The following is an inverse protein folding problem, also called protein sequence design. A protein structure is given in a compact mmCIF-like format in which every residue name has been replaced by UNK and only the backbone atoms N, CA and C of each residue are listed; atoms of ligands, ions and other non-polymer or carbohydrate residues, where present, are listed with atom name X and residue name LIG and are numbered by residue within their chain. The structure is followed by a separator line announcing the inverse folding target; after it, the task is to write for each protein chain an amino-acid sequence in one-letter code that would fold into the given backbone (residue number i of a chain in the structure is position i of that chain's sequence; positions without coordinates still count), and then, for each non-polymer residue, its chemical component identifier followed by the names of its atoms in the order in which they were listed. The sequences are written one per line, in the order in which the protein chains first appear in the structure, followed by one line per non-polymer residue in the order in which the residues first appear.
data_IF_070137756135
#
_entry.id   IF_070137756135
#
_cell.length_a   1.000
_cell.length_b   1.000
_cell.length_c   1.000
_cell.angle_alpha   90.00
_cell.angle_beta   90.00
_cell.angle_gamma   90.00
#
_symmetry.space_group_name_H-M   'P 1'
#
loop_
_entity.id
_entity.type
_entity.pdbx_description
1 polymer ?
#
# COMPACT_ATOMS: atom_id res chain seq x y z
N UNK A 1 7.84 -4.09 19.84
CA UNK A 1 9.26 -3.16 20.40
C UNK A 1 9.83 -3.13 19.02
N UNK A 2 9.64 -4.26 18.37
CA UNK A 2 10.76 -4.00 16.75
C UNK A 2 10.19 -3.65 15.81
N UNK A 3 9.03 -3.26 15.48
CA UNK A 3 8.15 -2.79 13.95
C UNK A 3 8.59 -0.93 13.92
N UNK A 4 8.55 -0.44 15.26
CA UNK A 4 8.95 1.00 15.22
C UNK A 4 9.99 1.19 14.89
N UNK A 5 11.33 0.58 14.90
CA UNK A 5 12.32 0.86 14.22
C UNK A 5 12.39 0.75 13.11
N UNK A 6 12.21 -0.56 12.36
CA UNK A 6 11.74 -0.44 10.99
C UNK A 6 11.32 1.05 10.00
N UNK A 7 10.23 0.90 10.62
CA UNK A 7 9.86 2.12 9.98
C UNK A 7 10.80 3.66 9.60
N UNK A 8 11.44 3.89 10.74
CA UNK A 8 12.29 5.35 11.37
C UNK A 8 13.66 5.08 10.44
N UNK A 9 14.09 3.82 10.20
CA UNK A 9 15.37 3.19 9.48
C UNK A 9 15.23 3.51 7.98
N UNK A 10 14.00 3.16 7.34
CA UNK A 10 13.67 3.57 6.23
C UNK A 10 13.33 4.86 5.70
N UNK A 11 13.19 5.57 6.42
CA UNK A 11 12.49 7.35 6.19
C UNK A 11 14.00 7.86 6.26
N UNK A 12 15.34 7.47 7.26
CA UNK A 12 16.60 7.73 7.50
C UNK A 12 17.09 7.29 6.05
N UNK A 13 17.19 6.09 5.53
CA UNK A 13 17.20 6.17 4.42
C UNK A 13 16.79 6.86 3.55
N UNK A 14 15.92 6.97 2.90
CA UNK A 14 15.42 7.64 2.05
C UNK A 14 15.81 9.00 2.18
N UNK A 15 15.87 9.63 3.79
CA UNK A 15 16.31 11.37 3.45
C UNK A 15 17.70 11.04 3.11
N UNK A 16 18.66 10.52 3.38
CA UNK A 16 19.85 10.11 3.18
C UNK A 16 20.50 9.93 1.91
N UNK A 17 19.30 9.65 0.90
CA UNK A 17 19.30 9.13 -0.53
C UNK A 17 19.13 10.15 -1.78
N UNK A 18 17.53 10.98 -0.88
CA UNK A 18 17.27 12.16 -1.38
C UNK A 18 18.72 13.48 -1.31
N UNK A 19 19.14 13.36 0.24
CA UNK A 19 20.33 14.26 0.57
C UNK A 19 21.73 14.50 -0.26
N UNK A 20 21.45 13.04 -0.42
CA UNK A 20 22.63 12.89 -1.73
C UNK A 20 22.83 13.36 -3.28
N UNK A 21 21.14 12.83 -3.45
CA UNK A 21 20.98 13.52 -5.17
C UNK A 21 20.55 14.82 -4.98
N UNK A 22 20.48 15.87 -4.13
CA UNK A 22 20.85 17.18 -4.03
C UNK A 22 21.82 17.62 -3.54
N UNK A 23 22.55 17.02 -3.10
CA UNK A 23 23.78 17.64 -2.78
C UNK A 23 24.54 17.55 -4.58
N UNK A 24 24.35 16.32 -5.25
CA UNK A 24 24.66 15.63 -6.49
C UNK A 24 24.19 17.12 -7.33
N UNK A 25 23.13 17.32 -7.26
CA UNK A 25 22.81 18.25 -8.19
C UNK A 25 23.08 19.70 -8.35
N UNK A 26 23.39 20.44 -7.10
CA UNK A 26 23.58 21.56 -6.47
C UNK A 26 25.26 21.85 -6.92
N UNK A 27 25.95 20.43 -6.83
CA UNK A 27 27.52 20.76 -7.58
C UNK A 27 27.58 20.57 -9.09
N UNK A 28 26.51 19.57 -9.33
CA UNK A 28 26.23 19.74 -10.89
C UNK A 28 25.93 21.37 -11.34
N UNK A 29 25.42 22.01 -11.16
CA UNK A 29 24.95 23.29 -11.45
C UNK A 29 25.94 24.03 -11.32
N UNK A 30 27.34 24.13 -10.66
CA UNK A 30 28.21 24.89 -10.57
C UNK A 30 29.04 24.51 -11.11
N UNK A 31 29.07 23.47 -11.59
CA UNK A 31 29.89 22.92 -12.28
C UNK A 31 29.77 22.92 -14.09
N UNK A 32 28.03 23.42 -14.52
CA UNK A 32 27.60 23.82 -15.49
C UNK A 32 27.14 25.05 -15.59
N UNK A 33 27.46 26.18 -14.66
CA UNK A 33 27.52 27.63 -14.78
C UNK A 33 29.04 27.95 -14.26
N UNK A 34 30.11 27.53 -14.28
CA UNK A 34 30.86 27.81 -14.57
C UNK A 34 31.79 28.68 -12.87
N UNK A 35 30.90 28.35 -11.96
CA UNK A 35 31.08 28.86 -10.32
C UNK A 35 32.36 28.04 -9.92
N UNK A 36 32.21 26.50 -10.07
CA UNK A 36 33.44 25.81 -9.83
C UNK A 36 34.47 25.40 -11.04
N UNK A 37 35.78 25.95 -11.30
CA UNK A 37 36.74 25.91 -11.92
C UNK A 37 37.41 24.40 -11.54
N UNK A 38 36.81 24.12 -10.76
CA UNK A 38 38.26 22.55 -10.01
C UNK A 38 37.66 21.36 -11.10
N UNK A 39 36.34 21.64 -11.29
CA UNK A 39 35.80 20.46 -11.99
C UNK A 39 34.99 20.61 -13.13
N UNK A 40 35.21 19.60 -14.44
CA UNK A 40 35.06 19.57 -15.90
C UNK A 40 33.49 19.24 -15.90
N UNK A 41 32.94 19.61 -16.75
CA UNK A 41 31.25 19.23 -17.31
C UNK A 41 31.35 17.20 -17.69
N UNK A 42 32.51 16.85 -17.92
CA UNK A 42 32.86 15.51 -17.91
C UNK A 42 32.40 14.81 -16.61
N UNK A 43 32.62 15.62 -15.24
CA UNK A 43 32.18 14.92 -13.98
C UNK A 43 30.90 14.98 -13.65
N UNK A 44 30.25 15.75 -14.46
CA UNK A 44 28.46 15.92 -13.64
C UNK A 44 28.15 14.26 -13.90
N UNK A 45 28.11 13.50 -14.91
CA UNK A 45 27.65 12.26 -14.95
C UNK A 45 27.98 11.04 -14.09
N UNK A 46 28.79 11.41 -13.08
CA UNK A 46 30.03 10.24 -12.04
C UNK A 46 29.22 11.21 -11.23
N UNK A 47 29.46 12.36 -10.73
CA UNK A 47 28.84 12.76 -9.75
C UNK A 47 27.25 12.12 -9.12
N UNK A 48 26.48 12.43 -10.43
CA UNK A 48 25.07 12.16 -10.37
C UNK A 48 24.51 10.57 -9.99
N UNK A 49 25.52 9.90 -10.79
CA UNK A 49 26.10 8.00 -10.68
C UNK A 49 26.25 7.64 -9.30
N UNK A 50 26.96 8.13 -8.38
CA UNK A 50 27.86 8.07 -7.59
C UNK A 50 26.50 8.48 -6.22
N UNK A 51 25.67 9.39 -6.50
CA UNK A 51 24.83 9.92 -5.45
C UNK A 51 23.46 8.80 -5.38
N UNK A 52 22.99 8.23 -6.64
CA UNK A 52 22.53 6.96 -6.95
C UNK A 52 22.81 5.87 -6.37
N UNK A 53 24.00 5.73 -6.51
CA UNK A 53 24.76 4.55 -6.33
C UNK A 53 25.02 4.55 -4.66
N UNK A 54 24.34 5.56 -3.69
CA UNK A 54 24.28 5.65 -2.26
C UNK A 54 23.31 4.60 -1.76
N UNK A 55 23.72 3.51 -1.48
CA UNK A 55 22.65 2.71 -0.92
C UNK A 55 23.57 1.88 0.36
N UNK A 56 22.40 1.70 1.72
CA UNK A 56 22.54 1.26 2.77
C UNK A 56 22.34 0.10 3.34
N UNK A 57 21.82 -0.23 2.13
CA UNK A 57 21.87 -2.06 1.86
C UNK A 57 22.94 -2.84 1.63
N UNK A 58 23.70 -3.39 2.96
CA UNK A 58 24.99 -4.39 2.83
C UNK A 58 24.66 -5.66 2.69
N UNK A 59 23.47 -5.96 2.26
CA UNK A 59 23.02 -7.46 1.66
C UNK A 59 23.21 -7.80 -0.02
N UNK A 60 24.06 -7.78 -0.11
CA UNK A 60 24.82 -7.82 -1.78
C UNK A 60 23.99 -9.16 -2.29
N UNK A 61 23.10 -9.83 -1.50
CA UNK A 61 21.85 -11.04 -2.03
C UNK A 61 22.34 -12.05 -1.39
N UNK A 62 21.63 -13.22 -1.85
CA UNK A 62 21.76 -14.95 -1.21
C UNK A 62 22.78 -15.61 -2.09
N UNK A 63 23.59 -15.64 -1.36
CA UNK A 63 24.71 -17.12 -1.82
C UNK A 63 23.83 -18.14 -1.96
N UNK A 64 23.60 -18.81 -3.04
CA UNK A 64 22.55 -19.88 -3.14
C UNK A 64 23.56 -21.22 -2.75
N UNK A 65 24.53 -21.56 -2.92
CA UNK A 65 25.00 -22.85 -1.92
C UNK A 65 25.11 -22.37 -0.38
N UNK A 66 25.83 -21.18 0.08
CA UNK A 66 26.25 -20.92 1.21
C UNK A 66 25.06 -20.79 2.31
N UNK A 67 24.02 -19.90 1.65
CA UNK A 67 23.12 -19.89 2.37
C UNK A 67 22.02 -20.69 2.88
N UNK A 68 22.20 -21.85 2.30
CA UNK A 68 20.84 -22.59 1.86
C UNK A 68 20.27 -23.11 3.21
N UNK A 69 20.83 -23.35 4.70
CA UNK A 69 20.02 -22.77 5.84
C UNK A 69 18.94 -22.08 6.05
N UNK A 70 19.33 -20.92 5.81
CA UNK A 70 18.06 -19.78 5.91
C UNK A 70 17.29 -19.95 4.99
N UNK A 71 17.47 -20.49 3.82
CA UNK A 71 16.29 -21.07 2.81
C UNK A 71 15.21 -22.04 2.99
N UNK A 72 15.91 -23.17 4.25
CA UNK A 72 15.29 -23.78 4.45
C UNK A 72 14.55 -23.80 5.60
N UNK A 73 14.59 -22.85 6.38
CA UNK A 73 14.27 -22.40 7.53
C UNK A 73 12.78 -21.24 6.88
N UNK A 74 13.05 -20.64 5.85
CA UNK A 74 12.26 -20.01 5.00
C UNK A 74 11.04 -20.59 4.11
N UNK A 75 11.18 -22.36 3.97
CA UNK A 75 10.38 -22.96 3.28
C UNK A 75 9.77 -23.27 4.44
N UNK A 76 10.19 -23.18 5.63
CA UNK A 76 9.31 -23.66 6.71
C UNK A 76 8.41 -22.77 7.22
N UNK A 77 8.81 -21.63 7.23
CA UNK A 77 8.26 -20.43 7.75
C UNK A 77 6.89 -20.42 7.82
N UNK A 78 5.69 -20.13 8.45
CA UNK A 78 4.26 -19.98 8.48
C UNK A 78 4.03 -18.63 7.97
N UNK A 79 3.62 -18.46 6.80
CA UNK A 79 3.29 -17.22 6.44
C UNK A 79 2.46 -16.82 6.64
N UNK A 80 1.81 -15.96 7.44
CA UNK A 80 0.50 -15.18 7.82
C UNK A 80 -0.33 -14.53 6.42
N UNK A 81 -1.42 -15.19 6.31
CA UNK A 81 -2.41 -15.17 5.34
C UNK A 81 -3.39 -13.67 5.85
N UNK A 82 -3.94 -13.79 5.03
CA UNK A 82 -5.33 -12.57 5.14
C UNK A 82 -6.11 -13.82 4.56
N UNK A 83 -7.07 -14.45 5.17
CA UNK A 83 -8.10 -15.27 5.35
C UNK A 83 -9.20 -13.97 4.50
N UNK A 84 -9.94 -15.15 3.19
CA UNK A 84 -11.46 -14.61 2.65
C UNK A 84 -12.43 -15.16 4.16
N UNK A 85 -13.69 -14.61 4.07
CA UNK A 85 -14.87 -14.67 4.83
C UNK A 85 -15.04 -16.02 3.86
N UNK A 86 -14.87 -16.14 2.48
CA UNK A 86 -15.36 -17.28 1.51
C UNK A 86 -14.58 -18.49 1.99
N UNK A 87 -14.80 -19.56 2.11
CA UNK A 87 -14.41 -20.84 2.26
C UNK A 87 -13.50 -21.72 1.00
N UNK A 88 -14.27 -21.39 -0.13
CA UNK A 88 -14.35 -21.50 -1.10
C UNK A 88 -12.75 -20.81 -1.98
N UNK A 89 -12.57 -19.83 -1.36
CA UNK A 89 -11.54 -19.01 -1.46
C UNK A 89 -10.34 -19.17 -0.95
N UNK A 90 -10.97 -19.61 0.51
CA UNK A 90 -9.83 -19.87 1.23
C UNK A 90 -8.91 -21.62 0.79
N UNK A 91 -9.94 -22.45 0.05
CA UNK A 91 -9.17 -23.55 0.18
C UNK A 91 -8.31 -23.23 -1.37
N UNK A 92 -8.54 -22.30 -2.10
CA UNK A 92 -7.88 -22.05 -3.55
C UNK A 92 -6.92 -21.42 -3.02
N UNK A 93 -6.59 -20.52 -2.59
CA UNK A 93 -5.29 -20.02 -2.15
C UNK A 93 -4.85 -20.21 -1.14
N UNK A 94 -4.52 -22.04 -0.14
CA UNK A 94 -4.28 -22.22 0.92
C UNK A 94 -4.35 -21.28 2.23
N UNK A 95 -4.91 -20.94 2.62
CA UNK A 95 -5.53 -20.23 4.04
C UNK A 95 -5.63 -18.35 3.70
N UNK A 96 -5.88 -17.97 2.43
CA UNK A 96 -5.80 -16.98 2.08
C UNK A 96 -4.84 -15.91 1.20
N UNK A 97 -4.87 -14.32 1.21
CA UNK A 97 -3.79 -14.17 0.23
C UNK A 97 -2.41 -13.73 1.27
N UNK A 98 -1.15 -14.12 0.76
CA UNK A 98 -0.41 -13.83 1.86
C UNK A 98 0.18 -12.41 1.32
N UNK A 99 1.22 -11.74 2.53
CA UNK A 99 1.67 -10.15 2.65
C UNK A 99 2.09 -10.35 1.42
N UNK A 100 2.56 -8.74 1.29
CA UNK A 100 3.60 -8.63 0.31
C UNK A 100 3.70 -8.96 -1.47
N UNK A 101 1.98 -8.86 -1.55
CA UNK A 101 1.86 -9.81 -2.74
C UNK A 101 0.92 -9.02 -3.82
N UNK A 102 0.94 -9.46 -5.13
CA UNK A 102 -0.11 -8.99 -6.15
C UNK A 102 -1.25 -9.80 -5.98
N UNK A 103 -2.51 -9.36 -6.04
CA UNK A 103 -3.53 -10.06 -6.63
C UNK A 103 -4.27 -9.32 -7.35
N UNK A 104 -4.62 -10.07 -8.69
CA UNK A 104 -5.65 -9.71 -9.53
C UNK A 104 -7.09 -10.70 -9.71
N UNK A 105 -7.53 -9.91 -8.90
CA UNK A 105 -9.32 -10.33 -9.42
C UNK A 105 -9.69 -10.25 -11.13
N UNK A 106 -9.81 -11.28 -12.31
CA UNK A 106 -9.97 -11.49 -13.09
C UNK A 106 -11.64 -11.71 -13.62
N UNK A 107 -12.53 -10.58 -13.80
CA UNK A 107 -13.71 -11.10 -14.55
C UNK A 107 -14.64 -10.43 -15.76
N UNK A 108 -15.46 -10.56 -16.69
CA UNK A 108 -16.24 -9.87 -17.43
C UNK A 108 -16.61 -8.78 -16.77
N UNK A 109 -17.60 -7.83 -17.98
CA UNK A 109 -17.98 -6.92 -17.25
C UNK A 109 -19.80 -7.51 -16.69
N UNK A 110 -19.81 -6.87 -15.85
CA UNK A 110 -21.34 -7.28 -15.13
C UNK A 110 -21.22 -8.56 -13.96
N UNK A 111 -20.22 -9.01 -14.38
CA UNK A 111 -20.19 -10.20 -13.15
C UNK A 111 -20.27 -10.07 -12.27
N UNK A 112 -19.60 -8.58 -11.29
CA UNK A 112 -19.45 -8.75 -9.91
C UNK A 112 -18.70 -7.99 -9.68
N UNK A 113 -17.50 -7.71 -10.60
CA UNK A 113 -15.94 -7.87 -9.73
C UNK A 113 -15.71 -6.55 -8.74
N UNK A 114 -16.20 -5.63 -8.88
CA UNK A 114 -16.31 -4.51 -7.95
C UNK A 114 -17.44 -4.99 -6.70
N UNK A 115 -18.00 -5.79 -6.81
CA UNK A 115 -19.22 -5.89 -5.39
C UNK A 115 -17.97 -6.81 -4.70
N UNK A 116 -17.13 -8.19 -5.54
CA UNK A 116 -16.44 -8.98 -4.37
C UNK A 116 -15.24 -7.93 -4.16
N UNK A 117 -14.63 -6.90 -4.62
CA UNK A 117 -13.56 -5.97 -4.44
C UNK A 117 -14.22 -5.34 -2.98
N UNK A 118 -15.45 -5.08 -3.04
CA UNK A 118 -16.15 -3.99 -1.65
C UNK A 118 -16.47 -5.21 -0.60
N UNK A 119 -17.02 -6.78 -1.35
CA UNK A 119 -16.67 -7.61 0.19
C UNK A 119 -15.67 -8.22 0.94
N UNK A 120 -14.51 -8.56 0.03
CA UNK A 120 -13.21 -8.24 0.72
C UNK A 120 -12.77 -7.26 1.23
N UNK A 121 -12.89 -5.92 0.96
CA UNK A 121 -12.77 -4.83 1.98
C UNK A 121 -13.29 -4.91 2.95
N UNK A 122 -14.46 -5.23 3.35
CA UNK A 122 -15.30 -4.81 4.03
C UNK A 122 -14.98 -6.30 5.18
N UNK A 123 -14.83 -7.88 4.40
CA UNK A 123 -14.42 -8.80 5.43
C UNK A 123 -12.84 -8.40 6.16
N UNK A 124 -12.10 -8.04 5.43
CA UNK A 124 -10.45 -7.59 5.66
C UNK A 124 -11.10 -6.60 6.83
N UNK A 125 -11.51 -5.63 6.89
CA UNK A 125 -12.02 -4.37 7.95
C UNK A 125 -12.55 -5.41 9.14
N UNK A 126 -13.66 -5.83 9.08
CA UNK A 126 -14.25 -7.06 9.81
C UNK A 126 -12.66 -7.51 10.97
N UNK A 127 -11.79 -8.04 10.15
CA UNK A 127 -10.52 -9.16 10.80
C UNK A 127 -9.40 -7.86 11.62
N UNK A 128 -10.35 -6.56 11.80
CA UNK A 128 -9.20 -5.55 12.70
C UNK A 128 -8.16 -5.17 11.38
N UNK A 129 -8.20 -5.15 10.15
CA UNK A 129 -7.30 -4.99 9.15
C UNK A 129 -7.11 -3.20 8.75
N UNK A 130 -6.20 -2.60 8.47
CA UNK A 130 -6.45 -1.37 7.85
C UNK A 130 -6.78 -1.33 6.14
N UNK A 131 -7.34 -1.10 5.48
CA UNK A 131 -8.04 -1.36 4.42
C UNK A 131 -7.56 0.19 3.79
N UNK A 132 -6.97 0.44 2.73
CA UNK A 132 -7.11 1.32 1.24
C UNK A 132 -7.58 0.80 0.54
N UNK A 133 -9.09 1.08 -0.17
CA UNK A 133 -9.73 1.22 -1.21
C UNK A 133 -9.11 2.26 -2.42
N UNK A 134 -8.84 2.15 -3.33
CA UNK A 134 -8.58 2.73 -4.51
C UNK A 134 -9.62 2.91 -5.76
N UNK A 135 -10.48 3.52 -5.95
CA UNK A 135 -11.93 3.15 -7.18
C UNK A 135 -10.82 4.81 -7.96
N UNK A 136 -11.23 4.52 -9.44
CA UNK A 136 -10.94 5.15 -10.37
C UNK A 136 -11.91 5.24 -12.01
N UNK A 137 -12.55 4.43 -11.49
CA UNK A 137 -14.12 4.13 -12.42
C UNK A 137 -15.22 4.81 -11.53
N UNK A 138 -15.52 4.43 -10.33
CA UNK A 138 -16.46 4.81 -9.46
C UNK A 138 -16.58 5.74 -8.40
N UNK A 139 -17.55 6.97 -8.32
CA UNK A 139 -17.14 7.68 -6.86
C UNK A 139 -17.41 7.26 -5.37
N UNK A 140 -16.80 7.54 -4.96
CA UNK A 140 -16.49 7.62 -3.58
C UNK A 140 -17.73 6.92 -2.79
N UNK A 141 -18.37 7.62 -2.88
CA UNK A 141 -19.62 7.69 -1.97
C UNK A 141 -20.37 6.41 -2.63
N UNK A 142 -20.50 6.01 -3.98
CA UNK A 142 -20.99 5.11 -4.66
C UNK A 142 -20.06 3.47 -4.26
N UNK A 143 -19.32 3.50 -4.10
CA UNK A 143 -18.57 2.70 -3.28
C UNK A 143 -18.34 2.26 -2.00
N UNK A 144 -18.41 3.26 -0.86
CA UNK A 144 -19.06 3.17 0.66
C UNK A 144 -20.28 2.62 0.18
N UNK A 145 -21.59 3.03 -0.57
CA UNK A 145 -22.88 2.74 -0.64
C UNK A 145 -22.94 0.82 -0.51
N UNK A 146 -21.65 0.30 -0.88
CA UNK A 146 -21.87 -1.18 -1.71
C UNK A 146 -21.52 -1.40 -0.13
N UNK A 147 -20.32 -1.12 0.67
CA UNK A 147 -19.65 -1.42 1.58
C UNK A 147 -20.48 -1.33 2.81
N UNK A 148 -21.13 -0.34 2.64
CA UNK A 148 -22.06 -0.34 4.02
C UNK A 148 -23.37 -1.06 3.98
N UNK A 149 -23.75 -1.15 2.44
CA UNK A 149 -25.35 -2.31 2.31
C UNK A 149 -24.56 -3.93 2.63
N UNK A 150 -23.30 -4.17 2.39
CA UNK A 150 -22.43 -5.54 2.94
C UNK A 150 -22.25 -5.29 4.80
N UNK A 151 -21.52 -4.02 5.38
CA UNK A 151 -21.71 -3.98 6.83
C UNK A 151 -22.39 -4.06 7.67
N UNK A 152 -23.83 -3.73 7.03
CA UNK A 152 -24.68 -3.46 7.90
C UNK A 152 -26.02 -4.32 7.95
N UNK A 153 -25.70 -5.18 6.97
CA UNK A 153 -26.71 -6.18 6.35
C UNK A 153 -27.67 -5.65 6.14
N UNK A 154 -28.15 -4.23 5.32
CA UNK A 154 -28.79 -3.90 4.10
C UNK A 154 -28.90 -4.14 3.36
N UNK A 155 -30.26 -4.42 2.45
CA UNK A 155 -30.25 -3.72 0.94
C UNK A 155 -30.09 -2.69 0.55
N UNK A 156 -29.35 -2.73 -0.79
CA UNK A 156 -28.65 -1.40 -1.76
C UNK A 156 -29.69 -0.44 -1.58
N UNK A 157 -30.80 -0.98 -1.84
CA UNK A 157 -31.92 -0.15 -2.55
C UNK A 157 -32.50 0.94 -1.14
N UNK A 158 -32.37 -0.14 0.04
CA UNK A 158 -33.25 0.37 1.32
C UNK A 158 -32.28 1.50 2.41
N UNK A 159 -30.88 1.49 2.19
CA UNK A 159 -29.97 2.38 2.75
C UNK A 159 -30.31 3.67 2.34
N UNK A 160 -30.76 4.18 1.38
CA UNK A 160 -31.31 6.34 0.99
C UNK A 160 -32.87 6.22 2.35
N UNK A 161 -33.54 4.74 2.69
CA UNK A 161 -34.41 5.12 3.60
C UNK A 161 -34.01 4.68 4.65
N UNK A 162 -33.15 4.30 5.02
CA UNK A 162 -32.87 3.93 6.78
C UNK A 162 -32.51 5.44 7.10
N UNK A 163 -33.71 5.50 8.74
CA UNK A 163 -33.69 6.56 9.52
C UNK A 163 -31.94 7.03 9.88
N UNK A 164 -31.66 8.17 10.02
CA UNK A 164 -30.33 8.75 10.38
C UNK A 164 -29.54 8.29 11.76
N UNK A 165 -30.96 7.60 13.13
CA UNK A 165 -30.62 7.00 14.20
C UNK A 165 -30.51 5.80 14.23
N UNK A 166 -30.89 4.92 13.27
CA UNK A 166 -30.90 3.75 12.72
C UNK A 166 -29.46 3.41 12.40
N UNK A 167 -29.15 4.12 11.04
CA UNK A 167 -27.61 4.21 10.22
C UNK A 167 -26.60 4.43 11.46
N UNK A 168 -26.43 5.32 12.33
CA UNK A 168 -25.66 5.97 13.11
C UNK A 168 -25.53 4.82 14.41
N UNK A 169 -26.52 4.04 14.69
CA UNK A 169 -26.56 3.12 15.87
C UNK A 169 -25.70 1.74 15.18
N UNK A 170 -26.55 1.26 13.70
CA UNK A 170 -25.29 0.54 13.19
C UNK A 170 -23.77 0.70 12.92
N UNK A 171 -23.61 1.72 12.26
CA UNK A 171 -22.45 2.66 12.62
C UNK A 171 -21.48 2.55 13.68
N UNK A 172 -22.19 3.01 14.62
CA UNK A 172 -21.58 2.70 16.56
C UNK A 172 -21.40 1.07 16.68
N UNK A 173 -22.23 0.44 16.43
CA UNK A 173 -22.35 -1.03 16.49
C UNK A 173 -20.90 -1.59 15.68
N UNK A 174 -20.58 -1.62 14.70
CA UNK A 174 -19.38 -2.01 13.60
C UNK A 174 -18.52 -1.27 14.74
N UNK A 175 -18.37 0.24 14.74
CA UNK A 175 -16.97 0.69 15.24
C UNK A 175 -16.65 0.49 16.52
N UNK A 176 -17.56 -0.57 17.49
CA UNK A 176 -17.08 -1.43 18.47
C UNK A 176 -16.43 -2.79 17.92
N UNK A 177 -16.48 -3.61 16.89
CA UNK A 177 -16.58 -4.50 16.17
C UNK A 177 -14.83 -4.62 16.10
N UNK A 178 -15.03 -3.82 15.13
CA UNK A 178 -13.10 -3.39 14.44
C UNK A 178 -12.36 -2.79 15.04
N UNK A 179 -11.31 -2.60 15.00
CA UNK A 179 -9.80 -1.74 15.09
C UNK A 179 -9.51 -1.36 14.34
N UNK A 180 -9.79 -1.63 12.90
CA UNK A 180 -9.48 -1.44 11.35
C UNK A 180 -9.43 -0.12 11.12
N UNK A 181 -9.15 0.44 9.83
CA UNK A 181 -9.58 1.59 9.53
C UNK A 181 -10.11 0.87 8.00
N UNK A 182 -10.96 1.49 7.70
CA UNK A 182 -11.15 1.28 6.07
C UNK A 182 -10.94 2.97 5.08
N UNK A 183 -10.38 3.52 4.10
CA UNK A 183 -10.31 4.35 3.38
C UNK A 183 -10.82 3.97 1.55
N UNK A 184 -11.96 4.87 1.16
CA UNK A 184 -11.90 4.68 0.40
C UNK A 184 -11.37 6.03 -0.67
N UNK A 185 -10.26 6.28 -1.81
CA UNK A 185 -9.92 7.20 -2.41
C UNK A 185 -10.15 6.79 -3.95
N UNK A 186 -11.28 8.12 -3.86
CA UNK A 186 -11.44 8.22 -5.34
C UNK A 186 -10.27 8.78 -6.63
N UNK A 187 -9.94 8.21 -7.79
CA UNK A 187 -8.62 9.08 -8.36
C UNK A 187 -9.84 9.04 -9.42
N UNK A 188 -9.76 10.50 -10.42
CA UNK A 188 -10.02 10.38 -11.62
C UNK A 188 -9.37 9.45 -12.74
N UNK A 189 -10.36 9.04 -14.04
CA UNK A 189 -9.95 8.30 -14.79
C UNK A 189 -8.46 8.32 -15.28
N UNK A 190 -6.97 7.84 -15.65
CA UNK A 190 -6.53 8.07 -16.15
C UNK A 190 -5.60 9.34 -15.34
N UNK A 191 -5.72 9.59 -14.38
CA UNK A 191 -5.40 10.87 -13.43
C UNK A 191 -4.59 10.44 -12.66
N UNK A 192 -4.32 8.83 -12.15
CA UNK A 192 -3.38 8.47 -11.19
C UNK A 192 -2.12 7.70 -11.58
N UNK A 193 -1.12 7.90 -11.31
CA UNK A 193 -0.07 7.20 -11.31
C UNK A 193 0.99 6.54 -10.16
N UNK A 194 1.62 5.66 -9.95
CA UNK A 194 2.32 5.32 -8.75
C UNK A 194 2.75 6.66 -7.65
N UNK A 195 3.55 7.43 -8.02
CA UNK A 195 3.43 8.31 -7.32
C UNK A 195 2.99 9.40 -6.52
N UNK A 196 1.32 9.18 -6.74
CA UNK A 196 0.44 9.73 -5.93
C UNK A 196 -0.26 8.26 -5.19
N UNK A 197 -0.05 7.19 -5.30
CA UNK A 197 -0.95 6.22 -4.25
C UNK A 197 0.46 6.31 -3.54
N UNK A 198 1.97 6.42 -3.63
CA UNK A 198 3.25 6.57 -2.73
C UNK A 198 2.94 7.95 -1.62
N UNK A 199 2.44 9.11 -2.57
CA UNK A 199 2.15 10.38 -1.91
C UNK A 199 0.81 9.80 -0.51
N UNK A 200 -0.16 9.54 -0.75
CA UNK A 200 -1.11 9.08 -0.15
C UNK A 200 -0.69 7.76 0.97
N UNK A 201 -0.05 7.10 0.66
CA UNK A 201 0.41 6.35 1.34
C UNK A 201 1.21 6.58 3.00
N UNK A 202 2.07 7.50 2.06
CA UNK A 202 2.98 8.11 3.07
C UNK A 202 2.01 9.34 4.34
N UNK A 203 1.16 10.06 3.37
CA UNK A 203 0.34 11.01 4.57
C UNK A 203 -0.77 10.15 5.29
N UNK A 204 -1.06 9.05 5.16
CA UNK A 204 -1.62 8.16 5.96
C UNK A 204 -0.68 7.17 7.16
N UNK A 205 0.08 7.05 6.48
CA UNK A 205 0.75 6.65 7.95
C UNK A 205 1.64 7.93 8.77
N UNK A 206 1.39 8.95 8.56
CA UNK A 206 1.82 10.59 9.07
C UNK A 206 1.00 10.55 10.32
N UNK A 207 -0.67 10.34 9.95
CA UNK A 207 -1.70 10.07 10.50
C UNK A 207 -2.50 9.39 11.20
N UNK A 208 -1.40 8.26 11.33
CA UNK A 208 -1.84 7.11 12.05
C UNK A 208 -0.44 6.49 12.81
#
# INVERSE_FOLDING_TARGET
ISYRLVGSEMCIRDRCQDRAIYLALMESIKIADGSDQKKDAGAIPSILSDALAVSFDNHIGHDYIDDYEERYESYHRVETKVPFDLDFFNKITKGGLPNKTLNIALAGTGVGKSLFMCHVASSVLLQGRNVLYITMEMAEEKIAERIDANLLNVDIQQLAQLPKIMFENKITALSKKTQGKLIVKEYPTASAHAGHVRALLNDLALKN
#
